data_IF_344400634642
#
_entry.id   IF_344400634642
#
_cell.length_a   1.000
_cell.length_b   1.000
_cell.length_c   1.000
_cell.angle_alpha   90.00
_cell.angle_beta   90.00
_cell.angle_gamma   90.00
#
_symmetry.space_group_name_H-M   'P 1'
#
loop_
_entity.id
_entity.type
_entity.pdbx_description
1 polymer ?
#
# COMPACT_ATOMS: atom_id res chain seq x y z
N UNK A 1 20.10 -18.61 61.72
CA UNK A 1 19.90 -17.82 61.02
C UNK A 1 20.55 -17.61 59.49
N UNK A 2 19.47 -17.52 58.66
CA UNK A 2 20.46 -18.10 57.24
C UNK A 2 20.77 -16.34 56.96
N UNK A 3 22.16 -16.15 56.57
CA UNK A 3 22.90 -14.94 56.15
C UNK A 3 22.50 -14.54 54.59
N UNK A 4 21.52 -13.14 54.75
CA UNK A 4 21.49 -13.20 53.38
C UNK A 4 22.50 -12.67 52.56
N UNK A 5 23.25 -13.11 51.41
CA UNK A 5 24.30 -12.45 50.70
C UNK A 5 23.45 -11.31 49.83
N UNK A 6 23.94 -10.19 50.11
CA UNK A 6 23.45 -9.33 49.01
C UNK A 6 24.39 -9.55 47.96
N UNK A 7 23.69 -8.44 46.82
CA UNK A 7 24.38 -8.55 45.43
C UNK A 7 25.83 -7.88 45.60
N UNK A 8 26.79 -8.27 44.99
CA UNK A 8 28.18 -7.35 44.76
C UNK A 8 27.70 -6.01 44.11
N UNK A 9 28.56 -4.57 44.06
CA UNK A 9 28.18 -3.82 42.98
C UNK A 9 28.82 -3.76 41.61
N UNK A 10 29.68 -4.79 41.22
CA UNK A 10 30.03 -5.43 40.08
C UNK A 10 29.59 -6.24 39.39
N UNK A 11 28.24 -7.11 40.09
CA UNK A 11 27.40 -7.73 39.09
C UNK A 11 26.51 -6.78 39.13
N UNK A 12 25.67 -5.98 39.69
CA UNK A 12 24.52 -4.93 39.63
C UNK A 12 25.34 -3.87 38.06
N UNK A 13 26.64 -3.45 38.04
CA UNK A 13 27.11 -3.21 36.93
C UNK A 13 27.80 -3.50 35.74
N UNK A 14 27.28 -4.60 36.03
CA UNK A 14 27.92 -5.66 34.13
C UNK A 14 25.82 -5.93 34.18
N UNK A 15 24.74 -5.68 34.87
CA UNK A 15 23.84 -6.21 34.13
C UNK A 15 23.21 -4.71 33.80
N UNK A 16 23.59 -3.66 34.56
CA UNK A 16 23.08 -2.65 33.74
C UNK A 16 23.82 -2.09 32.55
N UNK A 17 24.84 -2.86 32.59
CA UNK A 17 25.22 -2.48 30.77
C UNK A 17 24.96 -3.24 29.99
N UNK A 18 24.79 -4.44 30.25
CA UNK A 18 23.92 -5.46 29.54
C UNK A 18 22.43 -4.97 28.51
N UNK A 19 21.92 -5.02 30.20
CA UNK A 19 20.04 -4.18 29.96
C UNK A 19 20.73 -2.42 28.60
N UNK A 20 21.74 -1.53 28.95
CA UNK A 20 21.71 -0.25 28.28
C UNK A 20 21.93 -1.14 26.78
N UNK A 21 22.61 -1.84 26.79
CA UNK A 21 23.35 -2.28 25.19
C UNK A 21 22.33 -3.04 24.59
N UNK A 22 21.31 -4.15 25.21
CA UNK A 22 20.29 -4.29 24.76
C UNK A 22 19.28 -3.73 24.11
N UNK A 23 18.89 -2.50 25.24
CA UNK A 23 17.72 -1.44 24.88
C UNK A 23 18.25 -0.42 23.64
N UNK A 24 19.74 -0.51 23.84
CA UNK A 24 20.34 0.34 22.62
C UNK A 24 20.28 -0.19 21.22
N UNK A 25 20.67 -1.59 21.11
CA UNK A 25 20.20 -2.44 20.03
C UNK A 25 18.83 -2.73 19.71
N UNK A 26 17.69 -2.97 20.36
CA UNK A 26 16.16 -2.98 20.01
C UNK A 26 15.87 -1.68 19.72
N UNK A 27 16.47 -0.64 19.85
CA UNK A 27 15.71 0.75 19.51
C UNK A 27 16.36 0.97 17.86
N UNK A 28 17.62 0.78 18.01
CA UNK A 28 18.21 0.73 16.71
C UNK A 28 17.25 -0.39 15.44
N UNK A 29 17.36 -1.44 16.18
CA UNK A 29 16.58 -2.94 15.40
C UNK A 29 15.33 -2.37 14.95
N UNK A 30 14.44 -1.26 15.74
CA UNK A 30 13.05 -0.96 15.23
C UNK A 30 13.41 0.31 14.13
N UNK A 31 13.93 0.99 14.11
CA UNK A 31 14.04 1.99 13.56
C UNK A 31 14.59 1.71 11.83
N UNK A 32 15.45 0.02 11.75
CA UNK A 32 15.43 -0.74 10.79
C UNK A 32 14.89 -1.30 10.43
N UNK A 33 13.66 -2.03 10.90
CA UNK A 33 12.44 -2.58 10.39
C UNK A 33 11.40 -1.70 9.88
N UNK A 34 11.27 -0.23 10.55
CA UNK A 34 10.42 0.74 9.86
C UNK A 34 11.16 1.27 8.61
N UNK A 35 12.24 1.35 8.51
CA UNK A 35 13.13 1.72 7.24
C UNK A 35 12.67 0.91 6.31
N UNK A 36 12.80 -0.53 6.46
CA UNK A 36 12.88 -1.64 5.48
C UNK A 36 11.46 -1.55 4.74
N UNK A 37 10.60 -1.56 6.03
CA UNK A 37 8.89 -1.37 5.62
C UNK A 37 8.57 -0.10 4.81
N UNK A 38 9.44 1.12 4.75
CA UNK A 38 9.27 2.33 3.82
C UNK A 38 10.03 1.86 2.58
N UNK A 39 11.25 1.05 2.39
CA UNK A 39 11.67 0.89 1.60
C UNK A 39 10.82 -0.27 0.16
N UNK A 40 10.17 -1.55 1.12
CA UNK A 40 9.23 -2.45 0.75
C UNK A 40 8.07 -1.38 0.15
N UNK A 41 7.55 -0.93 0.59
CA UNK A 41 6.03 0.45 0.20
C UNK A 41 6.61 0.82 -1.68
N UNK A 42 7.97 1.64 -1.29
CA UNK A 42 7.85 2.25 -2.15
C UNK A 42 8.47 1.22 -3.33
N UNK A 43 9.48 0.50 -3.26
CA UNK A 43 9.59 -0.79 -4.12
C UNK A 43 8.74 -1.03 -4.86
N UNK A 44 7.25 -1.65 -3.62
CA UNK A 44 5.92 -2.35 -4.60
C UNK A 44 5.63 -1.66 -5.65
N UNK A 45 5.16 -0.36 -4.79
CA UNK A 45 4.54 0.64 -6.04
C UNK A 45 5.12 0.96 -7.06
N UNK A 46 6.70 1.18 -7.17
CA UNK A 46 7.31 1.86 -8.37
C UNK A 46 7.22 0.18 -9.45
N UNK A 47 7.31 -0.98 -8.83
CA UNK A 47 7.19 -1.82 -9.56
C UNK A 47 5.95 -2.43 -10.18
N UNK A 48 4.96 -2.14 -9.64
CA UNK A 48 3.41 -2.12 -10.02
C UNK A 48 3.19 -0.96 -11.29
N UNK A 49 3.81 0.25 -10.96
CA UNK A 49 3.66 1.61 -11.80
C UNK A 49 4.26 0.79 -13.19
N UNK A 50 5.77 0.34 -13.14
CA UNK A 50 6.47 -0.36 -14.45
C UNK A 50 5.71 -1.72 -14.71
N UNK A 51 5.15 -2.34 -14.13
CA UNK A 51 4.36 -3.49 -14.67
C UNK A 51 3.11 -2.54 -15.20
N UNK A 52 2.10 -2.03 -14.67
CA UNK A 52 0.97 -1.19 -15.35
C UNK A 52 1.68 -0.69 -16.65
N UNK A 53 2.62 0.16 -16.80
CA UNK A 53 2.85 0.55 -17.80
C UNK A 53 3.30 -0.29 -19.21
N UNK A 54 4.09 -1.28 -18.49
CA UNK A 54 4.60 -2.48 -19.56
C UNK A 54 3.32 -3.07 -20.05
N UNK A 55 2.29 -3.64 -19.53
CA UNK A 55 0.84 -4.19 -19.91
C UNK A 55 0.39 -3.15 -21.04
N UNK A 56 0.15 -1.48 -20.81
CA UNK A 56 -0.16 -0.81 -21.58
C UNK A 56 1.05 -0.86 -23.01
N UNK A 57 2.09 -0.78 -22.73
CA UNK A 57 2.83 -1.14 -23.86
C UNK A 57 2.88 -2.25 -25.07
N UNK A 58 2.86 -3.37 -24.21
CA UNK A 58 2.14 -4.54 -24.81
C UNK A 58 1.06 -4.88 -25.66
N UNK A 59 -0.01 -4.69 -25.13
CA UNK A 59 -1.16 -5.14 -25.24
C UNK A 59 -2.29 -3.36 -26.04
N UNK A 60 -1.69 -2.21 -25.72
CA UNK A 60 -1.84 -1.22 -26.21
C UNK A 60 -3.60 -1.03 -25.37
N UNK A 61 -4.03 -1.52 -24.23
CA UNK A 61 -4.69 -1.69 -23.39
C UNK A 61 -4.36 -1.87 -21.52
N UNK A 62 -5.13 -0.94 -21.23
CA UNK A 62 -5.20 -1.30 -19.29
C UNK A 62 -5.07 -2.48 -19.15
N UNK A 63 -4.45 -2.87 -17.74
CA UNK A 63 -4.57 -4.12 -17.07
C UNK A 63 -5.95 -4.10 -16.53
N UNK A 64 -6.71 -5.01 -16.47
CA UNK A 64 -8.24 -4.91 -15.97
C UNK A 64 -8.96 -4.64 -16.56
N UNK A 65 -8.98 -3.48 -17.58
CA UNK A 65 -9.99 -2.73 -18.51
C UNK A 65 -10.25 -3.43 -19.66
N UNK A 66 -8.65 -4.65 -20.06
CA UNK A 66 -8.51 -5.33 -21.56
C UNK A 66 -9.40 -6.24 -21.88
N UNK A 67 -10.25 -6.27 -23.24
CA UNK A 67 -11.66 -6.33 -23.97
C UNK A 67 -11.42 -7.90 -24.36
N UNK A 68 -9.77 -8.25 -24.29
CA UNK A 68 -9.47 -9.32 -25.38
C UNK A 68 -8.54 -10.20 -24.57
N UNK A 69 -8.67 -9.58 -22.61
CA UNK A 69 -7.49 -10.46 -22.34
C UNK A 69 -7.85 -11.69 -21.64
N UNK A 70 -9.29 -12.70 -22.02
CA UNK A 70 -8.94 -14.07 -21.94
C UNK A 70 -8.68 -14.75 -23.43
N UNK A 71 -8.58 -13.66 -24.60
CA UNK A 71 -8.14 -14.42 -26.31
C UNK A 71 -6.62 -14.41 -26.20
N UNK A 72 -5.94 -12.75 -25.67
CA UNK A 72 -4.53 -12.59 -25.60
C UNK A 72 -3.42 -12.65 -24.56
N UNK A 73 -4.05 -12.93 -23.34
CA UNK A 73 -3.29 -13.75 -22.25
C UNK A 73 -3.70 -14.75 -21.88
N UNK A 74 -2.74 -15.81 -21.67
CA UNK A 74 -2.98 -16.99 -21.61
C UNK A 74 -3.37 -17.35 -19.87
N UNK A 75 -4.32 -18.26 -19.76
CA UNK A 75 -4.90 -18.26 -17.95
C UNK A 75 -5.44 -17.13 -17.27
N UNK A 76 -5.89 -15.87 -18.34
CA UNK A 76 -7.05 -14.70 -17.94
C UNK A 76 -8.21 -15.53 -17.81
N UNK A 77 -9.03 -15.52 -17.05
CA UNK A 77 -10.83 -15.40 -16.92
C UNK A 77 -11.53 -14.54 -17.02
N UNK A 78 -11.27 -12.86 -17.00
CA UNK A 78 -12.32 -12.37 -17.22
C UNK A 78 -11.52 -10.94 -18.32
N UNK A 79 -12.66 -10.37 -19.10
CA UNK A 79 -12.49 -9.77 -19.67
C UNK A 79 -12.82 -8.14 -19.32
N UNK A 80 -12.01 -6.92 -19.61
CA UNK A 80 -12.70 -5.77 -19.02
C UNK A 80 -13.43 -4.90 -20.15
N UNK A 81 -13.99 -4.12 -19.84
CA UNK A 81 -14.58 -3.62 -20.51
C UNK A 81 -13.93 -2.70 -22.01
N UNK A 82 -13.09 -2.13 -21.49
CA UNK A 82 -12.50 -1.59 -22.97
C UNK A 82 -12.15 0.46 -22.91
N UNK A 83 -12.96 0.61 -21.88
CA UNK A 83 -13.18 2.22 -21.47
C UNK A 83 -12.15 3.39 -21.09
N UNK A 84 -10.88 2.21 -20.74
CA UNK A 84 -9.66 3.13 -20.37
C UNK A 84 -9.75 3.42 -18.59
N UNK A 85 -10.63 2.92 -18.82
CA UNK A 85 -10.94 3.05 -16.66
C UNK A 85 -10.63 1.47 -16.40
N UNK A 86 -9.94 1.78 -15.11
CA UNK A 86 -10.02 0.54 -14.06
C UNK A 86 -10.99 0.98 -12.97
N UNK A 87 -12.34 0.58 -13.63
CA UNK A 87 -13.43 0.28 -12.46
C UNK A 87 -13.44 -0.49 -11.24
N UNK A 88 -14.44 0.19 -10.44
CA UNK A 88 -14.99 -1.26 -9.73
C UNK A 88 -16.27 -1.18 -9.86
N UNK A 89 -16.78 -2.18 -9.57
CA UNK A 89 -17.99 -3.17 -9.82
C UNK A 89 -19.58 -1.93 -9.58
N UNK A 90 -19.48 -0.73 -9.31
CA UNK A 90 -20.29 0.72 -9.35
C UNK A 90 -20.75 0.90 -10.79
N UNK A 91 -20.17 0.62 -11.38
CA UNK A 91 -20.62 1.22 -13.00
C UNK A 91 -20.60 -0.07 -13.96
N UNK A 92 -21.32 -1.52 -13.85
CA UNK A 92 -21.73 -1.89 -14.83
C UNK A 92 -22.36 -1.87 -16.10
N UNK A 93 -21.49 -1.82 -17.47
CA UNK A 93 -22.21 -1.58 -18.43
C UNK A 93 -22.70 -3.21 -18.94
N UNK A 94 -24.04 -3.14 -19.16
CA UNK A 94 -25.18 -4.57 -19.20
C UNK A 94 -24.27 -5.84 -19.28
N UNK A 95 -24.15 -6.58 -18.50
CA UNK A 95 -23.42 -7.81 -18.56
C UNK A 95 -22.60 -8.10 -18.22
N UNK A 96 -21.45 -6.76 -17.71
CA UNK A 96 -20.62 -7.16 -16.88
C UNK A 96 -20.02 -7.33 -15.30
N UNK A 97 -19.61 -8.34 -15.10
CA UNK A 97 -19.32 -8.38 -13.62
C UNK A 97 -17.61 -7.56 -13.28
N UNK A 98 -17.09 -6.94 -13.73
CA UNK A 98 -15.85 -6.61 -13.91
C UNK A 98 -15.57 -5.60 -12.32
N UNK A 99 -15.13 -5.95 -11.42
CA UNK A 99 -14.32 -5.51 -10.45
C UNK A 99 -12.77 -5.68 -11.14
N UNK A 100 -12.84 -4.65 -12.22
CA UNK A 100 -11.37 -4.20 -13.04
C UNK A 100 -10.21 -4.20 -11.86
N UNK A 101 -10.58 -3.53 -11.35
CA UNK A 101 -9.25 -3.19 -10.12
C UNK A 101 -9.06 -3.99 -9.19
N UNK A 102 -10.11 -5.34 -9.46
CA UNK A 102 -9.38 -7.17 -9.17
C UNK A 102 -8.77 -7.65 -10.73
N UNK A 103 -9.66 -7.41 -11.35
CA UNK A 103 -8.82 -7.83 -12.51
C UNK A 103 -7.19 -7.58 -13.13
N UNK A 104 -7.53 -6.71 -13.11
CA UNK A 104 -6.20 -5.88 -13.05
C UNK A 104 -4.52 -6.85 -12.23
N UNK A 105 -4.94 -7.44 -11.09
CA UNK A 105 -3.72 -8.49 -10.83
C UNK A 105 -3.70 -9.64 -11.72
N UNK A 106 -5.09 -10.52 -12.10
CA UNK A 106 -5.04 -11.07 -12.92
C UNK A 106 -4.24 -11.42 -13.81
N UNK A 107 -4.81 -10.44 -15.14
CA UNK A 107 -4.35 -9.68 -15.70
C UNK A 107 -2.49 -9.35 -15.64
N UNK A 108 -1.73 -8.72 -14.99
CA UNK A 108 -0.58 -8.61 -14.63
C UNK A 108 0.33 -9.76 -14.34
N UNK A 109 -0.44 -10.77 -13.90
CA UNK A 109 0.28 -12.18 -13.10
C UNK A 109 0.26 -12.85 -14.13
N UNK A 110 -0.69 -13.04 -15.10
CA UNK A 110 -0.79 -13.84 -16.30
C UNK A 110 -0.42 -13.71 -17.54
N UNK A 111 -0.03 -12.77 -17.61
CA UNK A 111 0.91 -11.73 -19.21
C UNK A 111 2.73 -11.73 -18.47
N UNK A 112 2.87 -12.24 -16.89
CA UNK A 112 3.95 -11.98 -16.54
C UNK A 112 4.90 -11.15 -16.37
N UNK A 113 4.10 -9.87 -15.88
CA UNK A 113 4.69 -8.66 -15.47
C UNK A 113 4.80 -8.33 -13.83
N UNK A 114 4.27 -9.20 -13.46
CA UNK A 114 4.37 -9.54 -11.44
C UNK A 114 4.83 -10.62 -11.37
N UNK A 115 5.40 -10.94 -10.54
CA UNK A 115 5.38 -11.99 -9.29
C UNK A 115 4.28 -12.01 -8.54
N UNK A 116 3.80 -14.02 -8.57
CA UNK A 116 2.45 -14.57 -8.12
C UNK A 116 1.56 -15.20 -8.92
N UNK A 117 0.29 -15.43 -8.89
CA UNK A 117 -0.67 -15.96 -9.42
C UNK A 117 -2.00 -15.47 -8.92
N UNK A 118 -2.90 -14.43 -9.33
CA UNK A 118 -4.18 -13.77 -9.36
C UNK A 118 -5.29 -14.41 -9.85
N UNK A 119 -5.75 -14.69 -9.44
CA UNK A 119 -7.21 -15.03 -9.69
C UNK A 119 -8.02 -13.87 -9.29
N UNK A 120 -9.22 -13.64 -10.46
CA UNK A 120 -10.24 -12.68 -10.45
C UNK A 120 -11.28 -13.50 -9.21
N UNK A 121 -11.49 -12.35 -8.71
CA UNK A 121 -13.11 -12.67 -7.70
C UNK A 121 -13.79 -11.31 -7.30
N UNK A 122 -14.71 -11.43 -6.69
CA UNK A 122 -15.42 -10.74 -5.91
C UNK A 122 -15.27 -9.42 -5.51
N UNK A 123 -14.22 -10.45 -4.38
CA UNK A 123 -13.43 -9.37 -3.36
C UNK A 123 -11.91 -9.61 -3.45
N UNK A 124 -11.73 -8.59 -2.74
CA UNK A 124 -9.95 -8.51 -1.95
C UNK A 124 -9.33 -9.80 -1.32
N UNK A 125 -8.32 -10.76 -1.53
CA UNK A 125 -8.23 -11.86 -0.98
C UNK A 125 -6.53 -11.41 -1.34
N UNK A 126 -6.02 -12.58 -0.55
CA UNK A 126 -4.58 -12.95 -0.85
C UNK A 126 -4.27 -13.87 -2.33
N UNK A 127 -5.67 -14.48 -2.67
CA UNK A 127 -5.52 -14.79 -4.34
C UNK A 127 -6.07 -13.70 -5.25
N UNK A 128 -6.17 -12.44 -4.75
CA UNK A 128 -7.00 -11.37 -5.90
C UNK A 128 -6.55 -10.75 -5.80
N UNK A 129 -5.50 -10.28 -4.85
CA UNK A 129 -4.72 -8.87 -4.97
C UNK A 129 -3.63 -9.30 -4.11
N UNK A 130 -2.39 -7.89 -4.22
CA UNK A 130 -0.80 -8.09 -4.06
C UNK A 130 -1.47 -7.62 -2.50
N UNK A 131 -0.76 -7.69 -1.52
CA UNK A 131 -0.28 -7.57 0.10
C UNK A 131 0.88 -6.99 0.25
N UNK A 132 0.47 -5.41 0.97
CA UNK A 132 1.34 -4.55 1.50
C UNK A 132 2.21 -5.11 2.42
N UNK A 133 3.23 -4.80 3.22
CA UNK A 133 4.02 -5.42 4.14
C UNK A 133 3.45 -5.49 5.74
N UNK A 134 1.88 -4.47 5.26
CA UNK A 134 0.89 -4.76 6.94
C UNK A 134 -0.29 -5.69 6.55
N UNK A 135 0.13 -6.34 5.48
CA UNK A 135 -1.15 -7.60 5.48
C UNK A 135 -2.52 -7.17 4.71
N UNK A 136 -2.22 -5.80 4.08
CA UNK A 136 -3.27 -4.94 3.16
C UNK A 136 -3.91 -5.53 2.15
N UNK A 137 -4.41 -4.77 1.47
CA UNK A 137 -4.25 -4.77 -0.11
C UNK A 137 -3.72 -3.71 -1.00
N UNK A 138 -3.08 -3.76 -1.92
CA UNK A 138 -2.76 -2.48 -2.77
C UNK A 138 -3.83 -2.75 -3.75
N UNK A 139 -4.46 -1.73 -4.53
CA UNK A 139 -5.49 -1.40 -5.38
C UNK A 139 -5.56 -0.23 -6.11
N UNK A 140 -5.52 -1.06 -7.57
CA UNK A 140 -5.15 -0.09 -8.72
C UNK A 140 -7.13 0.21 -9.19
N UNK A 141 -7.10 1.62 -9.17
CA UNK A 141 -8.43 2.28 -9.57
C UNK A 141 -8.32 3.81 -9.93
N UNK A 142 -9.26 3.72 -11.46
CA UNK A 142 -10.19 5.09 -11.64
C UNK A 142 -10.70 5.85 -10.95
N UNK A 143 -10.69 6.51 -9.77
CA UNK A 143 -10.86 7.20 -9.06
C UNK A 143 -10.54 8.73 -8.34
N UNK A 144 -11.30 9.18 -8.00
CA UNK A 144 -11.36 10.68 -6.73
C UNK A 144 -11.31 10.68 -5.19
N UNK A 145 -10.73 9.35 -5.16
CA UNK A 145 -10.96 9.07 -3.46
C UNK A 145 -9.18 9.02 -2.69
N UNK A 146 -8.79 10.03 -2.91
CA UNK A 146 -7.64 10.62 -2.51
C UNK A 146 -7.80 12.39 -1.83
N UNK A 147 -6.73 12.64 -1.10
CA UNK A 147 -6.54 13.68 -0.69
C UNK A 147 -6.20 14.97 -1.91
N UNK A 148 -7.13 16.04 -1.79
CA UNK A 148 -6.45 17.36 -2.26
C UNK A 148 -6.54 18.75 -1.80
N UNK A 149 -6.16 19.61 -2.18
CA UNK A 149 -6.41 21.04 -1.88
C UNK A 149 -8.07 21.67 -2.44
N UNK A 150 -8.16 20.76 -3.18
CA UNK A 150 -9.97 21.07 -3.60
C UNK A 150 -10.59 19.67 -4.00
N UNK A 151 -11.45 19.92 -4.85
CA UNK A 151 -12.02 18.83 -4.92
C UNK A 151 -11.29 17.79 -5.86
N UNK A 152 -10.71 16.47 -5.51
CA UNK A 152 -10.32 15.47 -6.39
C UNK A 152 -10.99 15.17 -7.75
N UNK A 153 -9.76 15.71 -8.84
CA UNK A 153 -10.37 14.95 -9.90
C UNK A 153 -10.41 13.58 -10.14
N UNK A 154 -11.40 12.56 -10.95
CA UNK A 154 -10.86 11.66 -11.39
C UNK A 154 -9.72 10.83 -11.85
N UNK A 155 -8.85 10.22 -11.00
CA UNK A 155 -7.37 9.57 -12.02
C UNK A 155 -7.35 8.31 -11.92
N UNK A 156 -5.96 7.26 -12.51
CA UNK A 156 -5.79 6.50 -12.24
C UNK A 156 -4.98 6.39 -11.10
N UNK A 157 -5.13 5.33 -10.09
CA UNK A 157 -4.21 5.64 -9.20
C UNK A 157 -3.90 4.39 -8.49
N UNK A 158 -2.72 4.28 -7.62
CA UNK A 158 -2.41 3.18 -7.00
C UNK A 158 -2.17 3.18 -5.55
N UNK A 159 -3.31 2.70 -4.89
CA UNK A 159 -3.35 2.52 -3.00
C UNK A 159 -2.77 1.26 -2.88
N UNK A 160 -2.24 2.12 -1.27
CA UNK A 160 -0.98 1.73 -0.48
C UNK A 160 -2.10 0.24 0.11
N UNK A 161 -3.46 0.29 0.22
CA UNK A 161 -3.69 -0.54 1.27
C UNK A 161 -4.16 0.85 2.37
N UNK A 162 -5.05 0.46 3.44
CA UNK A 162 -4.94 1.09 4.74
C UNK A 162 -4.00 0.29 5.73
N UNK A 163 -4.16 0.65 6.97
CA UNK A 163 -3.74 0.22 8.03
C UNK A 163 -2.23 0.29 8.44
N UNK A 164 -2.02 1.57 7.46
CA UNK A 164 -0.12 2.04 7.20
C UNK A 164 0.25 3.05 8.09
N UNK A 165 0.83 3.17 9.30
CA UNK A 165 0.78 4.22 10.20
C UNK A 165 0.96 5.71 9.36
N UNK A 166 0.73 6.82 10.00
CA UNK A 166 0.64 8.34 9.18
C UNK A 166 2.68 8.57 9.47
N UNK A 167 3.43 7.99 10.62
CA UNK A 167 5.07 8.53 9.95
C UNK A 167 5.27 7.82 9.04
N UNK A 168 5.09 6.58 8.97
CA UNK A 168 5.23 5.07 8.08
C UNK A 168 5.01 6.18 6.37
N UNK A 169 3.82 6.75 6.31
CA UNK A 169 3.78 7.76 5.16
C UNK A 169 4.32 8.55 4.99
N UNK A 170 4.10 9.23 6.23
CA UNK A 170 5.20 10.69 5.96
C UNK A 170 6.82 10.27 5.30
N UNK A 171 6.84 9.08 5.75
CA UNK A 171 8.43 8.83 5.41
C UNK A 171 8.83 8.25 4.05
N UNK A 172 7.59 7.73 3.70
CA UNK A 172 7.44 7.28 1.80
C UNK A 172 7.18 8.36 1.34
N UNK A 173 6.44 9.40 2.15
CA UNK A 173 6.16 10.53 1.19
C UNK A 173 7.38 11.42 0.90
N UNK A 174 7.73 11.68 1.67
CA UNK A 174 9.13 12.45 2.10
C UNK A 174 10.80 11.88 0.93
N UNK A 175 9.76 10.68 0.47
CA UNK A 175 11.13 9.98 -0.17
C UNK A 175 10.77 10.05 -1.78
N UNK A 176 9.08 10.17 -2.37
CA UNK A 176 9.27 10.01 -3.10
C UNK A 176 8.53 10.76 -3.72
N UNK A 177 8.33 12.35 -3.08
CA UNK A 177 7.87 13.61 -3.46
C UNK A 177 8.26 14.83 -2.53
N UNK A 178 6.92 15.24 -2.24
CA UNK A 178 7.03 16.58 -1.31
C UNK A 178 6.84 16.78 0.37
N UNK A 179 6.14 15.79 0.68
CA UNK A 179 6.19 15.19 2.35
C UNK A 179 4.78 15.73 2.51
N UNK A 180 3.71 16.55 1.66
CA UNK A 180 2.47 16.78 1.62
C UNK A 180 1.64 15.86 1.17
N UNK A 181 0.55 15.27 2.61
CA UNK A 181 -0.44 14.42 2.64
C UNK A 181 -1.33 14.81 1.62
N UNK A 182 -1.47 16.33 0.62
CA UNK A 182 -2.81 16.13 0.01
C UNK A 182 -2.50 17.21 -1.60
N UNK A 183 -0.79 17.15 -1.76
CA UNK A 183 0.09 17.78 -2.81
C UNK A 183 0.84 16.84 -3.55
N UNK A 184 1.58 16.90 -4.63
CA UNK A 184 2.48 16.09 -5.03
C UNK A 184 1.73 14.80 -5.75
N UNK A 185 2.36 13.97 -5.99
CA UNK A 185 1.94 12.68 -7.08
C UNK A 185 1.43 11.70 -5.65
N UNK A 186 2.09 11.47 -3.78
CA UNK A 186 1.60 10.55 -3.11
C UNK A 186 0.98 11.34 -2.28
N UNK A 187 -0.08 10.98 -2.39
CA UNK A 187 -0.98 11.44 -1.46
C UNK A 187 -1.89 10.79 -0.52
N UNK A 188 -2.55 11.29 0.80
CA UNK A 188 -3.36 10.31 2.02
C UNK A 188 -4.58 9.83 0.66
N UNK A 189 -5.45 8.71 1.02
CA UNK A 189 -6.52 8.00 0.52
C UNK A 189 -7.15 7.53 1.77
N UNK A 190 -8.61 8.21 2.05
CA UNK A 190 -9.61 7.32 2.85
C UNK A 190 -10.12 5.88 2.56
N UNK A 191 -9.14 5.40 1.50
CA UNK A 191 -9.74 4.00 0.61
C UNK A 191 -9.12 2.93 1.82
N UNK A 192 -10.21 1.91 1.90
CA UNK A 192 -9.66 0.62 2.30
C UNK A 192 -10.50 -0.40 1.59
N UNK A 193 -9.49 -1.45 1.40
CA UNK A 193 -10.17 -2.42 0.43
C UNK A 193 -10.46 -3.48 1.44
N UNK A 194 -10.62 -3.67 2.67
CA UNK A 194 -11.20 -4.36 4.13
C UNK A 194 -10.89 -3.35 5.10
N UNK A 195 -11.72 -4.24 6.33
CA UNK A 195 -11.67 -3.75 7.34
C UNK A 195 -12.32 -1.84 7.43
N UNK A 196 -12.11 -1.11 8.59
CA UNK A 196 -12.19 0.80 8.26
C UNK A 196 -11.37 1.28 7.82
N UNK A 197 -12.09 1.83 6.92
CA UNK A 197 -11.49 3.14 5.93
C UNK A 197 -10.61 3.98 7.18
N UNK A 198 -9.39 4.84 6.63
CA UNK A 198 -8.71 5.90 7.35
C UNK A 198 -9.32 7.08 7.00
N UNK A 199 -9.42 7.66 8.74
CA UNK A 199 -9.89 9.14 9.00
C UNK A 199 -8.40 9.82 8.62
N UNK A 200 -9.41 10.81 7.54
CA UNK A 200 -8.32 12.29 7.31
C UNK A 200 -7.10 12.93 7.97
N UNK A 201 -8.82 13.46 9.01
CA UNK A 201 -8.14 14.49 10.28
C UNK A 201 -7.16 13.25 11.29
N UNK A 202 -7.16 12.22 11.04
CA UNK A 202 -5.99 11.55 12.15
C UNK A 202 -4.57 11.57 11.59
N UNK A 203 -4.47 11.33 10.30
CA UNK A 203 -3.45 10.95 9.59
C UNK A 203 -3.40 12.30 9.10
N UNK A 204 -3.49 13.54 8.32
CA UNK A 204 -3.10 14.55 8.05
C UNK A 204 -3.51 16.11 8.56
N UNK A 205 -2.98 16.96 8.91
CA UNK A 205 -3.39 18.55 8.63
C UNK A 205 -2.80 19.47 8.22
N UNK A 206 -3.93 20.01 7.75
CA UNK A 206 -3.22 21.37 6.24
C UNK A 206 -2.17 20.88 5.73
N UNK A 207 -2.54 19.65 5.23
CA UNK A 207 -1.47 19.04 4.46
C UNK A 207 -0.43 18.55 4.61
N UNK A 208 0.35 18.17 6.65
CA UNK A 208 1.09 17.96 7.24
C UNK A 208 0.55 16.63 7.67
N UNK A 209 1.91 15.16 7.20
CA UNK A 209 0.56 14.20 8.12
C UNK A 209 1.15 14.10 9.55
N UNK A 210 0.23 13.23 10.67
CA UNK A 210 -0.07 13.27 11.56
C UNK A 210 1.35 12.74 12.44
N UNK A 211 2.58 13.23 12.72
CA UNK A 211 3.76 12.62 12.78
C UNK A 211 4.43 12.52 14.46
N UNK A 212 3.82 13.61 15.34
CA UNK A 212 3.76 13.99 16.91
C UNK A 212 2.42 13.88 17.59
N UNK A 213 2.80 13.68 18.65
CA UNK A 213 1.67 12.53 19.57
C UNK A 213 0.84 11.19 19.17
N UNK A 214 -0.14 10.93 19.51
CA UNK A 214 -0.75 9.69 18.92
C UNK A 214 -0.80 9.67 17.41
N UNK A 215 0.51 8.86 16.80
CA UNK A 215 0.57 8.18 15.45
C UNK A 215 -0.44 7.27 14.92
N UNK A 216 -1.77 7.76 14.43
CA UNK A 216 -2.64 7.11 13.90
C UNK A 216 -2.04 5.86 13.18
N UNK A 217 -2.59 4.55 13.33
CA UNK A 217 -2.21 3.22 12.96
C UNK A 217 -3.09 3.33 11.72
N UNK A 218 -3.83 3.82 11.21
CA UNK A 218 -4.70 3.30 10.45
C UNK A 218 -4.94 4.33 9.13
N UNK A 219 -3.79 5.01 8.47
CA UNK A 219 -4.00 5.15 7.43
C UNK A 219 -3.52 4.55 6.11
N UNK A 220 -3.74 5.30 4.91
CA UNK A 220 -3.60 4.66 3.78
C UNK A 220 -2.63 6.14 3.07
N UNK A 221 -2.00 5.85 1.39
CA UNK A 221 -1.21 7.06 0.79
C UNK A 221 -2.03 5.70 -0.93
N UNK A 222 -1.66 7.18 -1.97
CA UNK A 222 -1.65 6.44 -3.24
C UNK A 222 -0.91 7.42 -3.89
N UNK A 223 -0.47 6.18 -4.92
CA UNK A 223 0.48 7.49 -5.53
C UNK A 223 -0.54 7.69 -7.33
N UNK A 224 -0.47 8.71 -7.50
CA UNK A 224 -1.19 9.19 -8.31
C UNK A 224 0.03 9.28 -10.04
N UNK A 225 -0.42 8.70 -10.96
CA UNK A 225 0.07 8.93 -12.14
C UNK A 225 -0.99 8.15 -13.64
#
# INVERSE_FOLDING_TARGET
MKKQSGFTLIEIAIVLVIIGLLLGGVLKGQELITSARVRNLISQQDGIKAAYFGFLDRFRALPGDYPQAVTNVSGATVFGNGNGQIESAATPVSGSVATEDIAVWEHLSRAGFINGAYTHAATYSTASAINNPYSMFLVMRYDNNYADTGTAATRHNLKTGNQIPADILAEVDRKVDDGNARLGTFRFTPFSATGTGPTAANCHTAGAWVVVGTVEPNCGGTSLF
#
